data_IF_631580285143
#
_entry.id   IF_631580285143
#
_cell.length_a   1.000
_cell.length_b   1.000
_cell.length_c   1.000
_cell.angle_alpha   90.00
_cell.angle_beta   90.00
_cell.angle_gamma   90.00
#
_symmetry.space_group_name_H-M   'P 1'
#
loop_
_entity.id
_entity.type
_entity.pdbx_description
1 polymer ?
#
# COMPACT_ATOMS: atom_id res chain seq x y z
N UNK A 1 -85.53 -18.86 14.81
CA UNK A 1 -84.94 -19.45 13.48
C UNK A 1 -83.52 -18.83 13.98
N UNK A 2 -82.60 -19.73 13.18
CA UNK A 2 -81.30 -20.34 14.02
C UNK A 2 -80.41 -19.21 13.13
N UNK A 3 -79.62 -18.84 14.38
CA UNK A 3 -78.02 -17.87 14.04
C UNK A 3 -77.16 -18.83 13.27
N UNK A 4 -76.26 -18.90 11.90
CA UNK A 4 -75.20 -19.53 11.75
C UNK A 4 -74.16 -19.22 12.45
N UNK A 5 -73.47 -19.78 13.22
CA UNK A 5 -71.94 -19.23 13.70
C UNK A 5 -70.97 -19.69 12.69
N UNK A 6 -70.53 -18.58 11.69
CA UNK A 6 -69.88 -19.48 10.29
C UNK A 6 -68.33 -19.59 11.30
N UNK A 7 -68.00 -20.88 12.01
CA UNK A 7 -66.29 -21.34 12.48
C UNK A 7 -65.71 -20.98 11.28
N UNK A 8 -64.83 -20.29 10.64
CA UNK A 8 -64.27 -20.33 9.65
C UNK A 8 -62.10 -20.87 10.34
N UNK A 9 -62.01 -22.38 10.01
CA UNK A 9 -61.16 -22.95 10.44
C UNK A 9 -59.62 -22.13 9.67
N UNK A 10 -59.02 -21.26 9.62
CA UNK A 10 -57.57 -20.58 8.97
C UNK A 10 -56.49 -21.51 8.90
N UNK A 11 -55.66 -21.69 7.77
CA UNK A 11 -54.62 -22.71 8.04
C UNK A 11 -53.31 -22.80 8.67
N UNK A 12 -52.94 -24.05 9.05
CA UNK A 12 -51.81 -23.77 9.75
C UNK A 12 -51.22 -23.67 8.71
N UNK A 13 -50.47 -23.36 7.08
CA UNK A 13 -49.86 -23.47 6.21
C UNK A 13 -48.57 -22.35 6.14
N UNK A 14 -49.32 -21.11 6.90
CA UNK A 14 -48.67 -20.10 6.16
C UNK A 14 -47.54 -19.91 7.29
N UNK A 15 -46.98 -20.60 8.78
CA UNK A 15 -46.21 -20.68 9.51
C UNK A 15 -44.86 -21.33 9.25
N UNK A 16 -44.80 -22.44 8.10
CA UNK A 16 -43.89 -22.94 7.86
C UNK A 16 -42.74 -22.64 6.63
N UNK A 17 -43.72 -21.67 5.82
CA UNK A 17 -43.12 -20.54 4.90
C UNK A 17 -42.21 -19.22 5.46
N UNK A 18 -42.43 -19.18 6.47
CA UNK A 18 -42.21 -17.52 7.26
C UNK A 18 -40.76 -18.10 7.65
N UNK A 19 -40.54 -19.35 8.56
CA UNK A 19 -39.51 -19.95 9.09
C UNK A 19 -37.96 -20.30 8.11
N UNK A 20 -38.84 -20.67 6.86
CA UNK A 20 -37.72 -21.21 5.66
C UNK A 20 -37.05 -20.02 5.40
N UNK A 21 -37.88 -18.59 5.06
CA UNK A 21 -37.52 -17.13 4.84
C UNK A 21 -36.77 -16.97 5.67
N UNK A 22 -36.62 -16.99 6.78
CA UNK A 22 -35.74 -16.64 8.40
C UNK A 22 -34.23 -17.21 7.70
N UNK A 23 -34.75 -18.62 8.18
CA UNK A 23 -33.12 -19.29 7.87
C UNK A 23 -32.62 -18.41 6.47
N UNK A 24 -33.07 -18.72 5.53
CA UNK A 24 -32.18 -18.14 4.16
C UNK A 24 -31.89 -16.45 4.01
N UNK A 25 -32.42 -15.79 4.83
CA UNK A 25 -32.31 -14.64 5.25
C UNK A 25 -30.84 -14.16 5.93
N UNK A 26 -30.56 -15.40 7.53
CA UNK A 26 -29.99 -15.38 8.04
C UNK A 26 -28.64 -15.50 7.31
N UNK A 27 -28.79 -16.50 6.73
CA UNK A 27 -27.56 -17.55 5.50
C UNK A 27 -26.82 -16.77 4.53
N UNK A 28 -27.72 -15.77 4.21
CA UNK A 28 -27.36 -14.79 3.02
C UNK A 28 -27.03 -13.62 4.12
N UNK A 29 -27.21 -13.14 5.14
CA UNK A 29 -26.17 -12.28 5.92
C UNK A 29 -25.21 -12.75 6.28
N UNK A 30 -24.84 -14.08 6.72
CA UNK A 30 -23.67 -14.40 7.26
C UNK A 30 -22.80 -14.74 6.04
N UNK A 31 -23.22 -15.12 4.78
CA UNK A 31 -22.52 -15.08 3.72
C UNK A 31 -21.94 -13.63 3.26
N UNK A 32 -22.58 -12.63 3.47
CA UNK A 32 -22.29 -11.33 3.12
C UNK A 32 -21.39 -10.89 4.46
N UNK A 33 -21.71 -11.06 5.49
CA UNK A 33 -20.49 -11.23 6.63
C UNK A 33 -19.25 -11.42 6.80
N UNK A 34 -19.01 -12.66 5.80
CA UNK A 34 -17.89 -13.46 5.82
C UNK A 34 -17.12 -13.01 4.21
N UNK A 35 -17.74 -12.81 3.27
CA UNK A 35 -17.54 -12.13 2.08
C UNK A 35 -16.85 -10.71 2.45
N UNK A 36 -17.18 -9.99 3.32
CA UNK A 36 -16.90 -8.35 3.89
C UNK A 36 -15.20 -8.85 4.71
N UNK A 37 -15.72 -9.67 5.40
CA UNK A 37 -14.23 -9.83 6.53
C UNK A 37 -12.98 -10.71 5.25
N UNK A 38 -13.33 -11.20 4.44
CA UNK A 38 -12.69 -11.93 3.05
C UNK A 38 -11.91 -10.52 2.90
N UNK A 39 -12.68 -9.60 2.66
CA UNK A 39 -12.07 -8.52 1.44
C UNK A 39 -11.56 -7.75 2.62
N UNK A 40 -11.67 -7.41 3.84
CA UNK A 40 -10.72 -6.73 4.69
C UNK A 40 -9.27 -7.46 5.20
N UNK A 41 -9.35 -8.77 5.65
CA UNK A 41 -8.23 -8.92 5.54
C UNK A 41 -7.34 -9.27 4.07
N UNK A 42 -7.75 -9.29 2.86
CA UNK A 42 -6.91 -9.12 1.36
C UNK A 42 -6.68 -7.65 1.64
N UNK A 43 -7.10 -6.83 1.97
CA UNK A 43 -6.74 -5.53 1.68
C UNK A 43 -5.57 -4.94 2.93
N UNK A 44 -5.88 -5.10 4.10
CA UNK A 44 -4.73 -5.10 4.62
C UNK A 44 -3.62 -5.37 4.86
N UNK A 45 -2.75 -6.09 4.01
CA UNK A 45 -1.43 -6.13 3.61
C UNK A 45 -0.98 -5.53 2.45
N UNK A 46 -1.90 -4.99 1.73
CA UNK A 46 -1.74 -3.72 0.90
C UNK A 46 -1.43 -2.41 1.11
N UNK A 47 -2.20 -2.12 2.16
CA UNK A 47 -2.58 -0.85 2.75
C UNK A 47 -0.96 -0.81 3.92
N UNK A 48 -0.82 -1.92 4.10
CA UNK A 48 0.70 -1.62 5.38
C UNK A 48 2.20 -1.77 4.10
N UNK A 49 1.83 -2.32 3.17
CA UNK A 49 2.87 -2.25 1.94
C UNK A 49 2.69 -1.19 1.58
N UNK A 50 1.99 -0.36 1.38
CA UNK A 50 2.06 1.24 0.71
C UNK A 50 2.52 2.00 1.97
N UNK A 51 1.91 1.79 3.32
CA UNK A 51 2.70 2.86 3.85
C UNK A 51 4.51 2.73 4.64
N UNK A 52 4.52 1.29 4.16
CA UNK A 52 6.44 1.29 4.30
C UNK A 52 7.00 1.64 3.27
N UNK A 53 6.09 1.37 1.36
CA UNK A 53 6.51 2.14 0.86
C UNK A 53 6.62 3.70 0.63
N UNK A 54 5.86 4.24 1.32
CA UNK A 54 5.73 5.46 1.77
C UNK A 54 6.60 6.48 2.51
N UNK A 55 6.86 5.76 3.77
CA UNK A 55 8.05 5.71 4.69
C UNK A 55 9.37 5.50 4.22
N UNK A 56 9.67 4.11 3.40
CA UNK A 56 10.70 4.51 2.92
C UNK A 56 11.38 5.69 1.84
N UNK A 57 10.23 6.16 0.96
CA UNK A 57 9.98 7.36 0.10
C UNK A 57 10.50 8.37 1.03
N UNK A 58 10.12 8.75 2.37
CA UNK A 58 10.01 9.89 3.08
C UNK A 58 11.40 9.88 3.48
N UNK A 59 12.32 8.70 4.12
CA UNK A 59 13.80 8.31 4.44
C UNK A 59 14.46 9.31 3.03
N UNK A 60 14.38 8.67 1.80
CA UNK A 60 15.21 8.70 1.01
C UNK A 60 15.27 9.99 0.85
N UNK A 61 13.99 10.77 0.81
CA UNK A 61 14.03 12.20 0.65
C UNK A 61 14.56 13.30 2.04
N UNK A 62 14.61 13.01 2.81
CA UNK A 62 15.63 13.65 3.99
C UNK A 62 16.75 13.11 3.93
N UNK A 63 17.24 12.30 3.85
CA UNK A 63 18.73 11.32 3.22
C UNK A 63 19.19 12.73 2.11
N UNK A 64 18.51 12.77 0.79
CA UNK A 64 18.83 13.81 0.19
C UNK A 64 18.99 15.20 0.82
N UNK A 65 18.04 15.81 1.46
CA UNK A 65 18.35 16.68 2.13
C UNK A 65 19.94 16.73 2.61
N UNK A 66 19.96 15.81 3.52
CA UNK A 66 21.36 15.71 4.31
C UNK A 66 22.44 15.58 3.49
N UNK A 67 22.56 15.42 2.20
CA UNK A 67 23.55 14.67 1.05
C UNK A 67 23.71 16.21 0.79
N UNK A 68 22.33 17.39 0.26
CA UNK A 68 22.97 18.60 -0.09
C UNK A 68 23.96 19.25 1.24
N UNK A 69 23.29 19.46 2.27
CA UNK A 69 23.92 19.96 3.17
C UNK A 69 25.46 19.66 3.50
N UNK A 70 25.47 18.35 3.07
CA UNK A 70 26.69 17.48 3.14
C UNK A 70 27.84 18.25 2.23
N UNK A 71 27.10 18.44 0.87
CA UNK A 71 28.04 18.91 -0.19
C UNK A 71 28.59 20.47 0.27
N UNK A 72 27.29 21.02 0.83
CA UNK A 72 27.80 22.59 0.81
C UNK A 72 29.24 22.66 1.76
N UNK A 73 29.09 22.05 2.58
CA UNK A 73 30.13 21.67 4.03
C UNK A 73 31.21 20.59 3.51
N UNK A 74 30.97 20.11 2.02
CA UNK A 74 32.58 19.00 1.94
C UNK A 74 33.84 19.55 2.38
N UNK A 75 33.86 20.78 1.24
CA UNK A 75 35.05 22.07 1.79
C UNK A 75 35.76 21.93 2.62
N UNK A 76 35.03 21.84 3.63
CA UNK A 76 35.70 22.36 5.15
C UNK A 76 36.08 21.56 5.72
N UNK A 77 35.19 20.21 6.07
CA UNK A 77 36.51 18.91 6.94
C UNK A 77 35.94 17.92 6.34
N UNK A 78 36.95 17.64 5.04
CA UNK A 78 37.28 15.84 4.37
C UNK A 78 36.76 14.88 5.26
N UNK A 79 37.32 15.03 7.02
CA UNK A 79 37.42 13.82 7.46
C UNK A 79 35.94 13.77 8.12
N UNK A 80 35.06 14.64 8.90
CA UNK A 80 34.06 15.30 9.19
C UNK A 80 33.01 14.22 8.03
N UNK A 81 33.13 14.41 7.08
CA UNK A 81 32.62 14.71 5.18
C UNK A 81 32.56 13.02 5.15
N UNK A 82 34.04 12.52 5.30
CA UNK A 82 33.85 10.92 4.84
C UNK A 82 32.97 10.05 5.83
N UNK A 83 33.09 10.53 7.20
CA UNK A 83 32.03 9.39 7.99
C UNK A 83 30.29 9.95 8.08
N UNK A 84 30.39 10.97 7.80
CA UNK A 84 28.63 11.33 7.44
C UNK A 84 28.39 11.01 5.90
N UNK A 85 29.15 10.88 4.91
CA UNK A 85 28.63 10.18 4.07
C UNK A 85 28.77 8.53 4.01
N UNK A 86 29.91 7.79 5.08
CA UNK A 86 29.54 6.26 4.90
C UNK A 86 28.52 5.90 5.84
N UNK A 87 27.83 6.93 6.92
CA UNK A 87 26.38 6.63 7.45
C UNK A 87 25.32 7.04 6.57
N UNK A 88 25.56 7.90 5.86
CA UNK A 88 24.32 8.33 4.63
C UNK A 88 23.93 7.34 3.83
N UNK A 89 25.25 6.45 3.49
CA UNK A 89 25.52 5.61 2.49
C UNK A 89 24.79 4.10 3.18
N UNK A 90 24.68 3.83 4.57
CA UNK A 90 24.25 2.69 5.32
C UNK A 90 22.36 3.12 5.67
N UNK A 91 22.69 4.22 5.57
CA UNK A 91 20.73 5.16 5.98
C UNK A 91 19.95 4.63 4.20
N UNK A 92 20.83 5.15 3.46
CA UNK A 92 20.45 4.88 2.02
C UNK A 92 20.04 3.39 1.49
N UNK A 93 21.34 2.56 2.04
CA UNK A 93 20.79 1.00 1.58
C UNK A 93 19.93 0.39 2.26
N UNK A 94 19.61 1.16 3.83
CA UNK A 94 18.57 0.43 4.76
C UNK A 94 17.12 0.80 4.47
N UNK A 95 16.97 2.04 3.44
CA UNK A 95 16.44 2.84 3.25
C UNK A 95 15.21 1.61 1.69
N UNK A 96 16.40 1.65 1.20
CA UNK A 96 16.19 0.67 -0.29
C UNK A 96 16.18 -0.94 0.60
N UNK A 97 15.96 -1.47 1.14
CA UNK A 97 15.81 -2.51 1.83
C UNK A 97 14.38 -2.55 2.40
N UNK A 98 14.05 -1.75 3.11
CA UNK A 98 12.88 -1.22 3.45
C UNK A 98 11.84 -1.38 2.40
N UNK A 99 12.19 -0.87 1.21
CA UNK A 99 11.79 -0.47 0.36
C UNK A 99 10.93 -1.76 -0.60
N UNK A 100 11.91 -2.10 -0.64
CA UNK A 100 11.87 -3.70 -1.63
C UNK A 100 11.46 -4.46 -0.82
N UNK A 101 11.68 -4.88 0.59
CA UNK A 101 10.31 -5.62 1.48
C UNK A 101 9.02 -5.26 1.35
N UNK A 102 8.86 -3.85 1.22
CA UNK A 102 7.30 -3.52 1.22
C UNK A 102 7.07 -4.03 -0.13
N UNK A 103 7.70 -3.72 -1.25
CA UNK A 103 6.99 -4.15 -2.93
C UNK A 103 6.97 -5.77 -3.29
N UNK A 104 8.13 -6.42 -2.76
CA UNK A 104 7.85 -8.18 -2.75
C UNK A 104 6.87 -8.47 -1.99
N UNK A 105 5.55 -9.17 -2.59
CA UNK A 105 5.23 -10.30 -1.35
C UNK A 105 5.84 -11.35 -1.47
N UNK A 106 6.24 -11.05 0.15
CA UNK A 106 6.83 -12.15 1.06
C UNK A 106 6.69 -14.04 0.48
N UNK A 107 7.55 -13.92 -0.55
CA UNK A 107 7.26 -15.37 -0.52
C UNK A 107 7.62 -16.02 0.95
N UNK A 108 6.56 -16.57 1.14
CA UNK A 108 6.14 -17.10 2.75
C UNK A 108 7.39 -18.25 2.74
N UNK A 109 8.63 -17.86 2.91
CA UNK A 109 9.51 -18.60 3.45
C UNK A 109 9.99 -18.04 4.80
N UNK A 110 9.18 -18.28 5.48
CA UNK A 110 10.04 -18.74 7.18
C UNK A 110 11.10 -17.86 7.63
N UNK A 111 10.58 -17.05 8.07
CA UNK A 111 11.65 -16.18 8.67
C UNK A 111 10.93 -14.69 9.21
N UNK A 112 10.06 -15.37 10.73
CA UNK A 112 9.64 -14.85 11.55
C UNK A 112 11.06 -13.78 12.43
N UNK A 113 11.32 -12.68 11.88
CA UNK A 113 12.57 -12.42 12.28
C UNK A 113 11.60 -11.07 13.29
N UNK A 114 12.05 -12.03 14.68
CA UNK A 114 11.33 -11.24 15.90
C UNK A 114 12.05 -9.62 16.06
N UNK A 115 11.45 -8.45 16.05
CA UNK A 115 12.35 -7.56 15.89
C UNK A 115 12.75 -7.53 17.14
N UNK A 116 14.37 -7.03 17.42
CA UNK A 116 14.83 -6.87 18.23
C UNK A 116 14.08 -5.53 19.15
N UNK A 117 13.87 -5.71 20.45
CA UNK A 117 13.38 -4.77 21.28
C UNK A 117 14.52 -4.12 22.01
N UNK A 118 14.72 -3.05 21.64
CA UNK A 118 15.62 -2.21 22.45
C UNK A 118 14.54 -1.82 23.67
N UNK A 119 15.30 -2.67 24.93
CA UNK A 119 14.40 -1.87 25.89
C UNK A 119 15.14 -0.32 26.20
N UNK A 120 13.81 0.69 25.77
CA UNK A 120 13.90 2.08 26.41
C UNK A 120 13.04 2.69 27.59
N UNK A 121 12.86 2.28 28.48
CA UNK A 121 11.78 2.53 29.56
C UNK A 121 11.46 4.04 28.96
N UNK A 122 10.00 4.45 28.83
CA UNK A 122 9.47 5.18 29.68
C UNK A 122 8.35 5.51 29.67
N UNK A 123 7.24 5.21 29.92
CA UNK A 123 5.96 5.75 30.98
C UNK A 123 5.71 7.40 30.49
N UNK A 124 4.31 7.48 30.07
CA UNK A 124 3.01 7.53 31.08
C UNK A 124 2.48 8.52 30.31
N UNK A 125 1.33 8.57 29.49
CA UNK A 125 0.02 9.14 30.49
C UNK A 125 -0.80 9.10 28.73
N UNK A 126 -1.73 8.83 28.97
CA UNK A 126 -2.89 8.85 28.14
C UNK A 126 -4.00 9.67 29.65
N UNK A 127 -4.98 10.77 28.65
CA UNK A 127 -6.39 9.94 28.89
C UNK A 127 -6.99 10.15 27.74
N UNK A 128 -7.89 9.92 27.59
CA UNK A 128 -9.38 10.04 26.34
C UNK A 128 -10.12 11.20 27.17
N UNK A 129 -10.99 12.08 26.14
CA UNK A 129 -12.30 12.61 26.33
C UNK A 129 -13.20 12.53 24.86
N UNK A 130 -14.09 12.08 24.83
CA UNK A 130 -15.58 12.05 24.16
C UNK A 130 -15.52 13.36 23.65
N UNK A 131 -16.25 13.59 22.61
CA UNK A 131 -16.53 14.98 21.83
C UNK A 131 -17.33 14.68 20.55
N UNK A 132 -18.69 14.18 21.00
CA UNK A 132 -19.86 14.14 20.21
C UNK A 132 -20.51 15.74 19.69
N UNK A 133 -20.87 15.76 18.60
CA UNK A 133 -21.62 16.94 18.57
C UNK A 133 -22.09 16.85 16.49
N UNK A 134 -23.51 16.36 16.28
CA UNK A 134 -24.29 16.46 15.35
C UNK A 134 -24.51 18.12 15.42
N UNK A 135 -24.95 18.24 13.68
CA UNK A 135 -25.63 19.48 13.24
C UNK A 135 -26.34 18.66 11.88
N UNK A 136 -27.22 19.31 11.70
CA UNK A 136 -28.51 19.34 10.72
C UNK A 136 -28.28 19.55 9.32
N UNK A 137 -28.99 19.05 8.28
CA UNK A 137 -29.00 19.42 6.81
C UNK A 137 -29.84 20.81 6.83
N UNK A 138 -29.16 21.10 5.28
CA UNK A 138 -30.04 22.22 4.93
C UNK A 138 -30.30 21.72 3.60
N UNK A 139 -31.76 22.00 2.97
CA UNK A 139 -32.92 21.74 2.24
C UNK A 139 -32.53 22.79 1.17
N UNK A 140 -32.50 22.44 0.47
CA UNK A 140 -32.88 22.99 -1.12
C UNK A 140 -33.57 22.46 -1.99
N UNK A 141 -34.92 22.72 -1.99
CA UNK A 141 -35.93 22.39 -3.30
C UNK A 141 -35.63 23.31 -4.27
N UNK A 142 -36.07 22.31 -5.38
CA UNK A 142 -35.95 22.67 -6.73
C UNK A 142 -36.89 21.80 -7.61
N UNK A 143 -38.06 22.28 -7.87
CA UNK A 143 -39.33 21.80 -8.82
C UNK A 143 -38.56 20.86 -9.96
N UNK A 144 -39.51 19.83 -10.36
CA UNK A 144 -40.70 19.51 -11.34
C UNK A 144 -40.08 20.70 -13.18
N UNK A 145 -40.16 19.84 -14.17
CA UNK A 145 -41.03 18.92 -14.69
C UNK A 145 -39.93 17.92 -15.96
N UNK A 146 -40.46 17.16 -16.06
CA UNK A 146 -40.96 16.64 -17.04
C UNK A 146 -40.86 15.08 -17.48
N UNK A 147 -42.07 13.93 -18.01
CA UNK A 147 -42.36 13.18 -18.95
C UNK A 147 -41.82 12.07 -19.15
N UNK A 148 -42.85 11.06 -19.77
CA UNK A 148 -42.59 9.65 -20.36
C UNK A 148 -41.91 8.76 -19.21
N UNK A 149 -43.18 7.54 -18.76
CA UNK A 149 -43.18 6.25 -18.33
C UNK A 149 -42.38 5.14 -19.67
N UNK A 150 -41.71 4.87 -19.74
CA UNK A 150 -40.93 3.41 -20.34
C UNK A 150 -41.99 2.23 -19.76
N UNK A 151 -42.69 2.19 -21.40
CA UNK A 151 -43.81 0.87 -20.86
C UNK A 151 -42.75 -0.07 -20.50
N UNK A 152 -43.68 -1.29 -19.37
CA UNK A 152 -43.13 -2.59 -18.94
C UNK A 152 -43.13 -2.81 -20.05
N UNK A 153 -41.60 -3.00 -20.80
CA UNK A 153 -41.02 -3.90 -21.29
C UNK A 153 -40.21 -5.50 -20.07
N UNK A 154 -41.39 -6.59 -20.87
CA UNK A 154 -41.07 -7.70 -20.10
C UNK A 154 -39.83 -8.12 -19.92
N UNK A 155 -39.07 -8.04 -18.62
CA UNK A 155 -37.71 -8.76 -18.71
C UNK A 155 -38.16 -10.38 -19.17
N UNK A 156 -37.52 -10.39 -20.31
CA UNK A 156 -37.14 -11.49 -20.76
C UNK A 156 -35.61 -11.10 -20.36
N UNK A 157 -35.83 -12.63 -19.60
CA UNK A 157 -34.92 -13.20 -18.87
C UNK A 157 -33.57 -13.64 -19.48
N UNK A 158 -33.37 -12.63 -20.23
CA UNK A 158 -32.46 -13.73 -21.79
C UNK A 158 -30.89 -13.79 -21.21
N UNK A 159 -30.45 -14.99 -20.65
CA UNK A 159 -29.06 -15.36 -19.89
C UNK A 159 -28.25 -15.15 -20.61
N UNK A 160 -28.38 -14.89 -22.09
CA UNK A 160 -27.05 -14.13 -23.04
C UNK A 160 -26.47 -12.96 -22.76
N UNK A 161 -27.78 -12.07 -22.10
CA UNK A 161 -27.09 -10.44 -21.71
C UNK A 161 -26.41 -10.25 -20.66
N UNK A 162 -26.82 -11.54 -19.39
CA UNK A 162 -25.83 -11.80 -18.53
C UNK A 162 -24.62 -12.03 -18.21
N UNK A 163 -24.27 -13.06 -19.22
CA UNK A 163 -22.88 -13.59 -20.09
C UNK A 163 -21.97 -12.08 -20.44
N UNK A 164 -22.61 -11.78 -21.47
CA UNK A 164 -22.22 -10.50 -21.93
C UNK A 164 -21.88 -9.19 -21.16
N UNK A 165 -22.82 -8.64 -20.06
CA UNK A 165 -22.40 -7.81 -18.98
C UNK A 165 -20.58 -8.31 -18.45
N UNK A 166 -21.23 -9.59 -17.32
CA UNK A 166 -20.06 -10.20 -16.94
C UNK A 166 -18.73 -10.52 -17.60
N UNK A 167 -18.84 -10.83 -19.15
CA UNK A 167 -17.41 -10.44 -19.46
C UNK A 167 -16.90 -9.20 -19.58
N UNK A 168 -17.87 -8.19 -20.08
CA UNK A 168 -17.38 -6.80 -20.22
C UNK A 168 -16.53 -6.22 -18.62
N UNK A 169 -17.68 -6.62 -17.58
CA UNK A 169 -16.74 -5.98 -16.32
C UNK A 169 -15.47 -7.02 -16.13
N UNK A 170 -15.70 -7.80 -16.05
CA UNK A 170 -14.16 -8.64 -16.05
C UNK A 170 -13.35 -8.74 -17.00
N UNK A 171 -13.37 -7.88 -18.30
CA UNK A 171 -12.62 -7.11 -18.89
C UNK A 171 -11.84 -5.62 -18.33
N UNK A 172 -13.42 -4.93 -17.96
CA UNK A 172 -12.21 -4.01 -16.82
C UNK A 172 -11.74 -3.97 -16.01
N UNK A 173 -11.74 -4.87 -14.78
CA UNK A 173 -11.28 -5.43 -13.51
C UNK A 173 -9.79 -5.72 -14.53
N UNK A 174 -9.55 -6.84 -15.48
CA UNK A 174 -8.49 -6.99 -15.93
C UNK A 174 -7.44 -5.78 -16.48
N UNK A 175 -8.27 -4.79 -17.41
CA UNK A 175 -7.42 -3.95 -17.64
C UNK A 175 -7.17 -2.89 -16.22
N UNK A 176 -7.59 -2.61 -14.90
CA UNK A 176 -7.49 -1.76 -14.09
C UNK A 176 -6.70 -2.45 -13.93
N UNK A 177 -6.30 -3.89 -12.87
CA UNK A 177 -5.35 -4.49 -12.47
C UNK A 177 -4.11 -4.41 -13.52
N UNK A 178 -4.05 -4.14 -14.64
CA UNK A 178 -2.80 -4.08 -15.20
C UNK A 178 -2.43 -2.52 -15.39
N UNK A 179 -3.24 -1.95 -15.56
CA UNK A 179 -2.91 -0.22 -15.26
C UNK A 179 -2.19 0.06 -13.78
N UNK A 180 -2.97 -0.91 -12.81
CA UNK A 180 -2.53 -0.46 -11.94
C UNK A 180 -1.03 -1.39 -10.83
N UNK A 181 -0.79 -2.52 -11.78
CA UNK A 181 0.75 -3.17 -12.27
C UNK A 181 1.54 -2.15 -13.06
N UNK A 182 1.12 -1.23 -13.96
CA UNK A 182 2.20 -0.23 -14.77
C UNK A 182 2.34 0.63 -13.70
N UNK A 183 1.85 1.58 -12.68
CA UNK A 183 2.21 2.61 -12.08
C UNK A 183 2.83 1.95 -11.03
N UNK A 184 2.69 1.01 -10.46
CA UNK A 184 3.67 0.56 -9.31
C UNK A 184 4.84 0.33 -9.85
N UNK A 185 5.02 -0.53 -11.36
CA UNK A 185 6.17 -0.93 -11.72
C UNK A 185 7.19 0.91 -12.14
N UNK A 186 6.88 1.68 -12.92
CA UNK A 186 7.06 3.27 -12.87
C UNK A 186 7.03 3.72 -11.55
N UNK A 187 6.35 3.74 -10.59
CA UNK A 187 6.86 4.22 -9.23
C UNK A 187 7.67 3.34 -8.66
N UNK A 188 8.26 2.14 -8.66
CA UNK A 188 9.50 1.57 -8.29
C UNK A 188 11.23 1.87 -9.04
N UNK A 189 10.85 2.02 -10.48
CA UNK A 189 11.47 2.42 -11.55
C UNK A 189 12.28 3.84 -10.86
N UNK A 190 11.18 4.84 -10.79
CA UNK A 190 11.52 6.28 -10.66
C UNK A 190 12.76 6.64 -8.74
N UNK A 191 11.58 5.77 -8.16
CA UNK A 191 12.67 5.20 -6.83
C UNK A 191 13.97 4.90 -7.17
N UNK A 192 14.31 3.90 -7.53
CA UNK A 192 15.64 3.13 -7.84
C UNK A 192 16.69 3.95 -8.43
N UNK A 193 16.07 5.03 -9.39
CA UNK A 193 16.62 6.18 -10.03
C UNK A 193 17.36 7.17 -9.43
N UNK A 194 16.28 7.55 -8.10
CA UNK A 194 16.10 8.60 -7.71
C UNK A 194 17.66 8.02 -6.80
N UNK A 195 17.31 7.08 -5.95
CA UNK A 195 18.01 6.52 -5.09
C UNK A 195 20.04 6.46 -5.46
N UNK A 196 19.98 5.52 -6.56
CA UNK A 196 21.18 6.02 -7.92
C UNK A 196 22.31 7.03 -8.21
N UNK A 197 20.75 8.52 -8.07
CA UNK A 197 21.35 9.43 -8.09
C UNK A 197 21.94 10.00 -7.22
N UNK A 198 21.39 9.36 -5.90
CA UNK A 198 22.31 9.84 -4.57
C UNK A 198 23.13 9.54 -4.41
N UNK A 199 23.57 8.25 -5.25
CA UNK A 199 24.86 6.69 -4.68
C UNK A 199 25.47 7.71 -5.22
N UNK A 200 25.48 8.35 -6.20
CA UNK A 200 26.67 8.73 -7.43
C UNK A 200 26.96 9.76 -6.93
N UNK A 201 25.94 10.71 -6.12
CA UNK A 201 26.33 12.37 -5.48
C UNK A 201 26.94 12.07 -4.60
N UNK A 202 26.85 11.02 -3.55
CA UNK A 202 27.92 10.71 -2.25
C UNK A 202 29.29 10.24 -2.50
N UNK A 203 29.22 9.66 -3.84
CA UNK A 203 30.87 8.75 -4.15
C UNK A 203 30.99 10.40 -4.76
N UNK A 204 30.71 11.59 -5.81
CA UNK A 204 31.27 12.74 -6.07
C UNK A 204 31.86 13.55 -5.44
N UNK A 205 31.15 13.21 -4.07
CA UNK A 205 31.34 14.63 -3.01
C UNK A 205 32.64 13.97 -1.98
N UNK A 206 32.74 12.34 -1.85
CA UNK A 206 33.74 11.70 -1.21
C UNK A 206 35.30 12.48 -2.14
N UNK A 207 35.18 11.52 -3.52
CA UNK A 207 36.08 12.22 -4.13
C UNK A 207 36.41 13.94 -4.25
N UNK A 208 35.56 14.50 -4.77
CA UNK A 208 35.94 15.94 -4.29
C UNK A 208 36.94 16.14 -2.99
N UNK A 209 36.61 15.94 -1.39
CA UNK A 209 37.05 16.19 -0.58
C UNK A 209 37.93 15.66 -0.43
N UNK A 210 38.47 14.04 -1.25
CA UNK A 210 39.76 13.44 -1.71
C UNK A 210 40.63 14.89 -2.54
N UNK A 211 40.43 15.08 -2.89
CA UNK A 211 40.66 16.09 -3.90
C UNK A 211 41.66 17.32 -3.07
N UNK A 212 40.35 17.74 -2.45
CA UNK A 212 40.77 18.82 -1.68
C UNK A 212 41.75 18.95 -0.31
N UNK A 213 41.96 17.63 -0.26
CA UNK A 213 42.78 17.57 0.93
C UNK A 213 43.61 16.62 1.05
N UNK A 214 44.70 16.40 -0.07
CA UNK A 214 45.52 15.12 -0.06
C UNK A 214 46.59 15.19 1.40
N UNK A 215 47.11 15.84 2.17
CA UNK A 215 47.72 16.06 3.20
C UNK A 215 46.99 15.42 4.28
N UNK A 216 46.08 15.77 4.68
CA UNK A 216 45.34 15.33 5.52
C UNK A 216 44.59 13.48 5.79
N UNK A 217 45.33 13.53 4.51
CA UNK A 217 44.00 12.09 4.58
C UNK A 217 44.07 11.05 5.49
N UNK A 218 43.03 10.89 5.81
CA UNK A 218 43.04 9.88 7.09
C UNK A 218 42.72 8.33 6.14
N UNK A 219 43.63 7.50 5.56
CA UNK A 219 43.18 6.43 4.82
C UNK A 219 42.37 5.42 5.41
N UNK A 220 42.38 5.61 6.82
CA UNK A 220 41.32 3.92 7.04
C UNK A 220 39.77 4.55 6.88
N UNK A 221 39.58 6.06 7.17
CA UNK A 221 37.96 6.77 6.94
C UNK A 221 37.56 6.92 5.64
N UNK A 222 38.77 7.45 4.73
CA UNK A 222 38.17 6.86 3.29
C UNK A 222 37.85 5.60 3.07
N UNK A 223 39.05 4.48 3.30
CA UNK A 223 38.71 3.26 3.45
C UNK A 223 37.48 2.36 3.76
N UNK A 224 36.81 3.03 4.75
CA UNK A 224 35.74 3.05 5.50
C UNK A 224 34.32 3.35 4.59
N UNK A 225 34.32 4.70 4.17
CA UNK A 225 32.99 5.22 3.30
C UNK A 225 33.40 4.52 1.74
N UNK A 226 34.44 3.94 1.55
CA UNK A 226 34.28 3.49 0.15
C UNK A 226 33.60 1.83 0.34
N UNK A 227 33.96 0.97 1.56
CA UNK A 227 33.36 0.21 2.14
C UNK A 227 32.13 0.02 1.85
N UNK A 228 31.56 1.35 2.95
CA UNK A 228 29.93 1.44 2.95
C UNK A 228 29.31 1.86 1.55
N UNK A 229 29.85 2.45 0.62
CA UNK A 229 29.13 3.13 -0.38
C UNK A 229 29.51 1.10 -1.36
N UNK A 230 30.22 0.93 -1.19
CA UNK A 230 30.55 -0.35 -2.59
C UNK A 230 29.18 -1.38 -1.44
N UNK A 231 29.10 -1.48 -0.40
CA UNK A 231 28.03 -2.29 -0.02
C UNK A 231 26.41 -1.24 -0.23
N UNK A 232 26.13 -0.13 -0.25
CA UNK A 232 24.87 0.45 -0.55
C UNK A 232 25.03 -0.21 -2.37
N UNK A 233 25.65 -0.20 -3.00
CA UNK A 233 25.96 -0.09 -4.44
C UNK A 233 25.55 -1.67 -4.60
N UNK A 234 25.73 -2.64 -3.84
CA UNK A 234 25.67 -4.14 -3.89
C UNK A 234 24.05 -4.07 -3.89
N UNK A 235 23.86 -3.65 -2.70
CA UNK A 235 22.06 -3.56 -2.13
C UNK A 235 21.20 -3.15 -3.03
N UNK A 236 21.53 -1.54 -3.93
CA UNK A 236 20.90 -0.95 -4.88
C UNK A 236 20.53 -1.83 -5.77
N UNK A 237 21.67 -2.72 -6.84
CA UNK A 237 22.06 -3.45 -7.17
C UNK A 237 20.78 -4.99 -7.34
N UNK A 238 20.87 -5.25 -5.88
CA UNK A 238 20.10 -6.62 -5.50
C UNK A 238 18.65 -5.99 -5.54
N UNK A 239 17.95 -5.10 -5.09
CA UNK A 239 17.25 -4.44 -4.67
C UNK A 239 16.44 -4.08 -6.22
N UNK A 240 17.09 -3.31 -7.30
CA UNK A 240 16.73 -3.62 -8.59
C UNK A 240 16.74 -4.58 -9.11
N UNK A 241 17.48 -5.99 -9.30
CA UNK A 241 17.17 -7.08 -9.77
C UNK A 241 15.81 -7.81 -8.75
N UNK A 242 15.69 -7.29 -7.83
CA UNK A 242 14.76 -8.39 -7.26
C UNK A 242 13.27 -7.66 -7.77
N UNK A 243 13.25 -6.45 -7.65
CA UNK A 243 11.98 -5.02 -8.25
C UNK A 243 12.21 -5.71 -9.91
N UNK A 244 12.90 -5.83 -10.73
CA UNK A 244 12.71 -6.24 -12.24
C UNK A 244 12.52 -8.03 -12.33
N UNK A 245 13.03 -8.53 -11.84
CA UNK A 245 12.44 -10.17 -11.74
C UNK A 245 10.78 -10.53 -11.44
N UNK A 246 9.96 -9.69 -10.73
CA UNK A 246 8.62 -9.32 -10.74
C UNK A 246 8.03 -8.88 -11.95
N UNK A 247 9.26 -8.33 -12.86
CA UNK A 247 7.92 -7.74 -13.87
C UNK A 247 7.53 -7.98 -15.26
N UNK A 248 9.09 -8.75 -14.75
CA UNK A 248 9.58 -9.96 -16.40
C UNK A 248 8.55 -11.70 -16.97
N UNK A 249 8.10 -11.66 -15.09
CA UNK A 249 7.70 -12.96 -15.14
C UNK A 249 6.45 -13.22 -15.60
N UNK A 250 5.87 -11.92 -16.35
CA UNK A 250 4.32 -12.68 -15.90
C UNK A 250 4.36 -12.53 -18.37
N UNK A 251 5.25 -12.40 -18.93
CA UNK A 251 5.02 -12.63 -20.29
C UNK A 251 5.26 -13.36 -21.19
N UNK A 252 5.44 -14.26 -20.42
CA UNK A 252 6.09 -15.38 -21.38
C UNK A 252 5.11 -16.73 -21.46
N UNK A 253 3.78 -16.70 -20.53
CA UNK A 253 2.97 -17.81 -20.88
C UNK A 253 1.68 -17.25 -22.09
#
# INVERSE_FOLDING_TARGET
MSLAVASTRLAPVELRDAGVRRLESRDAEKLKAMKAAVAVVKSQPQEAAAARKAAARAKVEQIRERIRLLAVSAGIDPRATARQAAQLARELGQAVKDYVAAGGKEKLASSVAVPAQASGVMEETTPANDGRTADDPDAAAADAETDTPPAAASASLDPYRKTLSSLQDQGRDLRALREAQDTDGRQNKDFLDQVRGLARKLKDILLESRLKNPQGRDARLDEEADVEIKAMDAEISQATRSLNTFTGASVSA
#
